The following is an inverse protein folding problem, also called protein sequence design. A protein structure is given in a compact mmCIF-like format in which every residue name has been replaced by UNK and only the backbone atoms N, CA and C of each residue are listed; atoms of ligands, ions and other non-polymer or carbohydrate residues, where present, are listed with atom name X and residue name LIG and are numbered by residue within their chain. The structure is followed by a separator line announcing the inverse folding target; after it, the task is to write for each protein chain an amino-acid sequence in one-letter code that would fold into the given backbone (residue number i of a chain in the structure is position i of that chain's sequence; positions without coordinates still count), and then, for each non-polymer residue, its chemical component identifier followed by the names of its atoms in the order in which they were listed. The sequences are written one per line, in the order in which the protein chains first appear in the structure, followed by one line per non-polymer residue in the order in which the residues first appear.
data_IF_501137315216
#
_entry.id   IF_501137315216
#
_cell.length_a   1.000
_cell.length_b   1.000
_cell.length_c   1.000
_cell.angle_alpha   90.00
_cell.angle_beta   90.00
_cell.angle_gamma   90.00
#
_symmetry.space_group_name_H-M   'P 1'
#
loop_
_entity.id
_entity.type
_entity.pdbx_description
1 polymer ?
#
# COMPACT_ATOMS: atom_id res chain seq x y z
N UNK A 1 31.35 7.43 4.18
CA UNK A 1 30.38 7.33 4.43
C UNK A 1 29.24 8.54 4.07
N UNK A 2 28.38 8.64 2.90
CA UNK A 2 27.40 9.20 2.20
C UNK A 2 26.44 9.28 3.25
N UNK A 3 26.10 10.14 3.85
CA UNK A 3 24.29 9.88 4.60
C UNK A 3 23.61 10.43 3.64
N UNK A 4 22.31 9.98 3.95
CA UNK A 4 21.28 10.54 3.12
C UNK A 4 20.57 11.60 3.94
N UNK A 5 20.67 12.66 3.26
CA UNK A 5 20.53 14.30 4.09
C UNK A 5 19.16 14.39 3.79
N UNK A 6 18.45 13.59 3.35
CA UNK A 6 16.61 14.12 3.48
C UNK A 6 16.21 13.36 4.61
N UNK A 7 15.20 13.83 5.45
CA UNK A 7 14.58 13.89 6.99
C UNK A 7 13.44 13.72 6.59
N UNK A 8 12.60 12.60 6.75
CA UNK A 8 11.19 11.71 6.79
C UNK A 8 10.84 11.51 8.14
N UNK A 9 9.42 11.73 8.40
CA UNK A 9 8.86 12.42 9.24
C UNK A 9 8.45 10.62 9.77
N UNK A 10 7.89 9.66 8.73
CA UNK A 10 7.72 8.53 8.26
C UNK A 10 8.22 7.70 7.12
N UNK A 11 9.33 6.43 7.72
CA UNK A 11 9.48 5.68 6.60
C UNK A 11 8.94 3.95 6.96
N UNK A 12 7.98 4.12 5.55
CA UNK A 12 7.65 2.28 5.30
C UNK A 12 8.29 1.72 4.63
N UNK A 13 7.91 0.63 5.24
CA UNK A 13 9.32 -0.35 4.61
C UNK A 13 8.25 -1.12 3.93
N UNK A 14 7.94 -1.16 2.46
CA UNK A 14 7.74 -2.42 1.88
C UNK A 14 6.39 -1.53 0.96
N UNK A 15 6.63 -2.00 -0.16
CA UNK A 15 5.37 -1.58 -0.87
C UNK A 15 4.51 -2.34 -1.76
N UNK A 16 3.66 -3.37 -0.64
CA UNK A 16 2.31 -3.89 -0.89
C UNK A 16 1.13 -3.09 -0.58
N UNK A 17 0.01 -4.06 -0.30
CA UNK A 17 -1.09 -3.26 -0.49
C UNK A 17 -1.32 -2.74 0.75
N UNK A 18 -0.84 -2.52 2.48
CA UNK A 18 -0.86 -2.38 3.61
C UNK A 18 0.27 -1.10 3.36
N UNK A 19 1.29 -1.38 3.00
CA UNK A 19 2.13 -0.29 2.92
C UNK A 19 1.89 1.22 1.91
N UNK A 20 1.71 1.04 0.77
CA UNK A 20 1.21 1.83 -0.06
C UNK A 20 -0.53 2.72 0.67
N UNK A 21 -1.19 1.66 1.19
CA UNK A 21 -1.73 3.00 2.24
C UNK A 21 -1.55 3.77 3.68
N UNK A 22 -0.73 2.84 4.16
CA UNK A 22 0.34 3.71 5.30
C UNK A 22 0.96 5.12 5.01
N UNK A 23 1.81 4.35 3.57
CA UNK A 23 2.06 5.73 2.93
C UNK A 23 1.34 7.13 2.07
N UNK A 24 0.08 6.45 1.92
CA UNK A 24 -0.62 7.59 1.36
C UNK A 24 -1.38 7.92 2.28
N UNK A 25 -2.14 7.38 3.18
CA UNK A 25 -2.33 8.16 4.22
C UNK A 25 -1.97 9.28 5.47
N UNK A 26 -0.45 8.51 5.28
CA UNK A 26 0.62 9.92 6.39
C UNK A 26 1.04 10.72 5.36
N UNK A 27 0.93 10.66 4.14
CA UNK A 27 1.74 11.77 3.01
C UNK A 27 0.37 12.66 3.09
N UNK A 28 -1.17 12.26 3.00
CA UNK A 28 -2.65 12.89 2.51
C UNK A 28 -2.50 14.16 4.25
N UNK A 29 -1.87 13.31 5.66
CA UNK A 29 -1.81 13.99 6.42
C UNK A 29 -0.91 15.47 6.59
N UNK A 30 -0.23 15.33 5.46
CA UNK A 30 1.24 16.63 5.97
C UNK A 30 2.43 15.90 6.45
N UNK A 31 2.56 14.52 6.48
CA UNK A 31 3.62 14.10 6.78
C UNK A 31 4.92 13.92 5.71
N UNK A 32 6.20 13.97 5.71
CA UNK A 32 7.04 13.56 4.66
C UNK A 32 7.32 12.17 4.97
N UNK A 33 6.92 11.42 4.09
CA UNK A 33 6.97 10.00 3.96
C UNK A 33 8.12 9.39 2.75
N UNK A 34 8.91 8.58 3.45
CA UNK A 34 9.66 7.88 2.52
C UNK A 34 9.09 6.32 2.26
N UNK A 35 8.38 5.72 1.42
CA UNK A 35 8.14 4.48 0.93
C UNK A 35 8.99 3.48 0.59
N UNK A 36 9.40 2.61 0.83
CA UNK A 36 10.72 1.54 0.41
C UNK A 36 10.11 -0.18 -0.37
N UNK A 37 10.29 -0.11 -1.53
CA UNK A 37 10.31 -1.67 -2.06
C UNK A 37 11.51 -1.89 -2.53
N UNK A 38 11.50 -3.35 -2.22
CA UNK A 38 12.53 -3.93 -3.10
C UNK A 38 12.97 -4.03 -4.78
N UNK A 39 11.43 -3.75 -5.34
CA UNK A 39 11.31 -3.95 -6.83
C UNK A 39 10.16 -2.96 -6.70
N UNK A 40 10.67 -1.86 -7.66
CA UNK A 40 9.78 -1.04 -7.97
C UNK A 40 8.54 -0.96 -8.57
N UNK A 41 8.72 -2.08 -9.54
CA UNK A 41 8.19 -3.27 -10.78
C UNK A 41 6.69 -3.86 -9.55
N UNK A 42 6.62 -4.17 -8.67
CA UNK A 42 5.94 -4.77 -7.60
C UNK A 42 5.41 -4.13 -6.48
N UNK A 43 5.59 -2.82 -6.83
CA UNK A 43 4.25 -1.99 -6.32
C UNK A 43 2.43 -2.19 -5.97
N UNK A 44 2.19 -2.51 -4.84
CA UNK A 44 0.76 -2.96 -4.90
C UNK A 44 0.46 -4.46 -6.01
N UNK A 45 1.75 -5.33 -6.30
CA UNK A 45 0.83 -6.37 -6.98
C UNK A 45 0.10 -7.46 -6.27
N UNK A 46 -0.67 -7.82 -7.11
CA UNK A 46 -1.39 -9.12 -6.40
C UNK A 46 -0.83 -10.35 -7.11
N UNK A 47 -0.26 -11.13 -6.07
CA UNK A 47 0.36 -12.59 -6.21
C UNK A 47 -0.32 -13.64 -6.52
N UNK A 48 -1.45 -13.72 -5.56
CA UNK A 48 -1.93 -14.68 -5.52
C UNK A 48 -3.25 -14.90 -6.72
N UNK A 49 -4.38 -13.90 -6.15
CA UNK A 49 -5.35 -13.84 -7.00
C UNK A 49 -5.79 -11.96 -7.32
N UNK A 50 -6.04 -12.26 -8.81
CA UNK A 50 -6.49 -10.64 -8.91
C UNK A 50 -8.16 -10.51 -8.66
N UNK A 51 -8.19 -10.41 -7.45
CA UNK A 51 -9.56 -10.12 -6.66
C UNK A 51 -8.84 -9.36 -5.49
N UNK A 52 -9.94 -8.61 -5.28
CA UNK A 52 -10.34 -7.53 -3.77
C UNK A 52 -11.69 -7.88 -3.23
N UNK A 53 -11.42 -7.74 -2.08
CA UNK A 53 -12.49 -7.90 -1.25
C UNK A 53 -12.64 -9.33 -0.88
N UNK A 54 -13.89 -9.86 -0.86
CA UNK A 54 -14.47 -11.41 -0.33
C UNK A 54 -14.45 -11.37 1.35
N UNK A 55 -15.05 -12.74 1.71
CA UNK A 55 -15.38 -12.46 3.29
C UNK A 55 -14.50 -12.22 4.40
N UNK A 56 -14.68 -11.40 5.51
CA UNK A 56 -14.24 -10.45 6.10
C UNK A 56 -12.95 -9.10 5.36
N UNK A 57 -12.59 -9.77 4.03
CA UNK A 57 -11.56 -8.61 3.67
C UNK A 57 -12.61 -7.57 2.54
N UNK A 58 -13.71 -7.92 2.64
CA UNK A 58 -14.76 -6.96 1.36
C UNK A 58 -14.98 -5.62 2.82
N UNK A 59 -14.96 -5.98 3.99
CA UNK A 59 -15.68 -5.37 4.72
C UNK A 59 -14.51 -4.17 5.86
N UNK A 60 -13.09 -4.97 5.31
CA UNK A 60 -11.66 -3.95 5.89
C UNK A 60 -11.55 -3.38 4.53
N UNK A 61 -11.89 -3.26 3.57
CA UNK A 61 -11.21 -2.60 2.22
C UNK A 61 -12.32 -1.70 2.30
N UNK A 62 -13.96 -1.71 2.92
CA UNK A 62 -15.38 -0.81 2.90
C UNK A 62 -14.78 0.28 4.01
N UNK A 63 -13.97 -0.21 5.11
CA UNK A 63 -13.42 0.94 6.23
C UNK A 63 -12.40 1.81 5.97
N UNK A 64 -11.62 0.79 5.26
CA UNK A 64 -10.64 1.55 4.60
C UNK A 64 -10.77 3.11 3.60
N UNK A 65 -11.94 2.85 2.77
CA UNK A 65 -12.44 3.62 1.63
C UNK A 65 -12.88 4.28 2.50
N UNK A 66 -13.55 3.79 3.49
CA UNK A 66 -14.46 5.06 4.39
C UNK A 66 -13.47 6.28 5.30
N UNK A 67 -12.32 6.06 5.12
CA UNK A 67 -11.28 6.87 5.91
C UNK A 67 -10.82 7.64 4.73
N UNK A 68 -10.64 7.24 3.33
CA UNK A 68 -10.36 8.01 2.74
C UNK A 68 -8.92 7.09 1.71
N UNK A 69 -8.78 5.73 2.44
CA UNK A 69 -7.84 4.87 1.34
C UNK A 69 -8.19 4.76 -0.48
N UNK A 70 -7.32 4.35 -0.80
CA UNK A 70 -6.96 4.12 -2.39
C UNK A 70 -7.34 2.88 -3.26
N UNK A 71 -7.32 1.90 -2.33
CA UNK A 71 -7.69 0.13 -2.45
C UNK A 71 -8.78 -0.32 -3.36
N UNK A 72 -9.69 0.91 -3.05
CA UNK A 72 -11.36 0.68 -3.36
C UNK A 72 -11.79 1.10 -4.19
N UNK A 73 -11.11 2.16 -4.67
CA UNK A 73 -11.07 3.22 -5.87
C UNK A 73 -10.31 2.72 -6.98
N UNK A 74 -9.04 2.01 -6.89
CA UNK A 74 -8.88 1.25 -7.95
C UNK A 74 -9.05 0.16 -8.46
N UNK A 75 -9.61 -0.68 -6.74
CA UNK A 75 -10.16 -2.03 -7.33
C UNK A 75 -11.28 -1.49 -8.48
N UNK A 76 -12.10 -0.29 -8.18
CA UNK A 76 -13.66 0.05 -9.26
C UNK A 76 -12.59 0.60 -10.37
N UNK A 77 -11.91 1.39 -10.91
CA UNK A 77 -11.41 1.24 -11.54
C UNK A 77 -10.61 0.25 -12.62
N UNK A 78 -10.80 -0.73 -11.67
CA UNK A 78 -9.50 -2.35 -12.19
C UNK A 78 -10.57 -3.46 -12.66
N UNK A 79 -11.97 -3.32 -11.74
CA UNK A 79 -12.56 -4.34 -11.91
C UNK A 79 -13.16 -4.79 -13.40
N UNK A 80 -13.08 -5.91 -13.41
CA UNK A 80 -13.56 -6.78 -14.73
C UNK A 80 -14.90 -7.43 -14.42
N UNK A 81 -14.97 -8.08 -12.97
CA UNK A 81 -16.14 -8.44 -12.52
C UNK A 81 -16.62 -7.98 -11.26
N UNK A 82 -17.63 -7.85 -10.90
CA UNK A 82 -18.70 -7.65 -9.42
C UNK A 82 -19.05 -8.77 -9.08
N UNK A 83 -18.84 -9.49 -7.80
CA UNK A 83 -20.08 -10.65 -6.85
C UNK A 83 -19.80 -10.20 -5.90
N UNK A 84 -21.18 -10.52 -5.51
CA UNK A 84 -21.69 -10.08 -3.87
C UNK A 84 -21.30 -11.95 -3.58
N UNK A 85 -20.88 -12.25 -2.99
CA UNK A 85 -20.36 -13.58 -2.10
C UNK A 85 -21.91 -14.30 -0.76
N UNK A 86 -22.10 -15.19 -0.70
CA UNK A 86 -22.87 -15.69 0.48
C UNK A 86 -24.52 -15.41 0.35
N UNK A 87 -24.62 -14.72 -0.78
CA UNK A 87 -26.37 -14.79 -1.50
C UNK A 87 -27.40 -15.47 -0.57
N UNK A 88 -26.91 -16.69 -0.36
CA UNK A 88 -27.82 -17.61 -0.37
C UNK A 88 -27.66 -17.47 1.51
N UNK A 89 -27.26 -16.89 1.98
CA UNK A 89 -26.93 -16.62 3.43
C UNK A 89 -27.84 -15.74 4.35
N UNK A 90 -27.92 -15.46 5.39
CA UNK A 90 -28.09 -13.78 5.88
C UNK A 90 -27.19 -12.68 5.45
N UNK A 91 -28.06 -11.56 5.29
CA UNK A 91 -27.31 -10.57 4.88
C UNK A 91 -25.76 -10.36 5.49
N UNK A 92 -26.03 -10.67 6.68
CA UNK A 92 -24.80 -9.97 8.10
C UNK A 92 -23.05 -10.66 6.90
N UNK A 93 -23.47 -11.98 6.44
CA UNK A 93 -22.34 -12.47 5.79
C UNK A 93 -22.39 -12.25 4.08
N UNK A 94 -23.41 -11.41 3.85
CA UNK A 94 -22.97 -10.84 2.43
C UNK A 94 -21.60 -10.33 2.60
N UNK A 95 -20.61 -10.54 1.54
CA UNK A 95 -18.98 -9.98 1.16
C UNK A 95 -19.22 -9.49 -0.26
N UNK A 96 -18.88 -8.00 -0.89
CA UNK A 96 -18.55 -8.00 -1.97
C UNK A 96 -16.81 -8.56 -2.49
N UNK A 97 -16.84 -8.78 -3.75
CA UNK A 97 -15.27 -8.93 -4.24
C UNK A 97 -15.78 -8.14 -5.34
N UNK A 98 -14.20 -7.97 -5.94
CA UNK A 98 -14.03 -7.57 -7.69
C UNK A 98 -12.78 -8.61 -8.08
N UNK A 99 -13.36 -8.69 -9.18
CA UNK A 99 -11.87 -9.43 -10.00
C UNK A 99 -11.76 -8.13 -11.11
N UNK A 100 -10.18 -8.11 -10.81
CA UNK A 100 -9.28 -6.76 -11.14
C UNK A 100 -8.73 -7.26 -12.03
N UNK A 101 -8.30 -6.32 -13.17
CA UNK A 101 -6.56 -6.80 -14.22
C UNK A 101 -5.87 -5.83 -12.88
N UNK A 102 -5.00 -7.41 -12.87
CA UNK A 102 -3.60 -6.89 -12.28
C UNK A 102 -2.90 -6.01 -12.83
N UNK A 103 -2.63 -6.12 -13.79
CA UNK A 103 -1.71 -5.46 -14.47
C UNK A 103 -1.71 -3.77 -14.70
N UNK A 104 -3.83 -3.58 -14.78
CA UNK A 104 -3.80 -1.83 -14.57
C UNK A 104 -4.03 -1.97 -12.74
N UNK A 105 -4.28 -2.93 -12.30
CA UNK A 105 -4.13 -2.61 -10.65
C UNK A 105 -3.34 -1.83 -10.35
N UNK A 106 -1.79 -2.64 -10.58
CA UNK A 106 -0.39 -2.35 -10.21
C UNK A 106 -0.02 -1.01 -10.70
N UNK A 107 -0.44 -0.91 -12.24
CA UNK A 107 0.15 0.47 -12.67
C UNK A 107 -0.60 1.86 -11.79
N UNK A 108 -1.67 1.77 -11.58
CA UNK A 108 -2.88 2.75 -11.22
C UNK A 108 -1.68 2.76 -10.03
N UNK A 109 -1.68 2.04 -8.87
CA UNK A 109 -1.67 2.10 -7.74
C UNK A 109 -0.38 2.85 -7.74
N UNK A 110 0.60 2.46 -8.24
CA UNK A 110 1.81 2.76 -8.31
C UNK A 110 2.08 4.45 -8.83
N UNK A 111 1.36 5.08 -9.61
CA UNK A 111 0.76 5.93 -10.95
C UNK A 111 0.35 6.83 -9.22
N UNK A 112 -0.57 6.49 -8.28
CA UNK A 112 -0.79 7.22 -7.30
C UNK A 112 0.60 7.65 -6.23
N UNK A 113 0.30 6.52 -6.02
CA UNK A 113 2.19 6.92 -5.24
C UNK A 113 3.27 7.50 -5.50
N UNK A 114 3.35 7.65 -6.98
CA UNK A 114 4.22 8.14 -7.54
C UNK A 114 3.93 9.58 -7.67
N UNK A 115 2.40 9.80 -7.83
CA UNK A 115 1.94 11.21 -7.96
C UNK A 115 1.52 11.81 -6.36
N UNK A 116 1.65 11.44 -5.35
CA UNK A 116 1.57 11.41 -4.02
C UNK A 116 2.41 12.85 -3.76
N UNK A 117 1.74 14.14 -3.52
CA UNK A 117 2.77 14.88 -2.46
C UNK A 117 3.18 14.53 -1.21
N UNK A 118 4.35 15.08 -1.14
CA UNK A 118 5.01 14.39 0.36
C UNK A 118 5.52 13.00 0.10
N UNK A 119 5.59 12.26 -0.60
CA UNK A 119 5.26 10.75 -0.63
C UNK A 119 6.70 10.69 -1.44
N UNK A 120 7.85 9.97 -1.09
CA UNK A 120 8.64 10.10 -2.05
C UNK A 120 9.04 7.96 -1.77
N UNK A 121 9.01 7.54 -3.02
CA UNK A 121 8.95 6.01 -3.55
C UNK A 121 10.30 5.80 -3.93
N UNK A 122 11.04 4.65 -3.38
CA UNK A 122 12.10 4.50 -3.68
C UNK A 122 12.44 3.01 -3.78
N UNK A 123 13.61 2.65 -4.42
CA UNK A 123 13.82 1.13 -4.58
C UNK A 123 15.65 0.77 -3.31
N UNK A 124 15.02 -0.03 -2.36
CA UNK A 124 15.58 -0.08 -1.31
C UNK A 124 15.31 -1.87 -0.42
N UNK A 125 16.27 -2.37 -0.40
CA UNK A 125 16.12 -3.55 0.38
C UNK A 125 17.05 -3.06 1.60
N UNK A 126 16.10 -2.63 2.88
CA UNK A 126 16.10 -2.63 4.47
C UNK A 126 17.19 -3.68 5.09
N UNK A 127 18.06 -3.58 5.38
CA UNK A 127 18.65 -4.79 6.31
C UNK A 127 18.39 -4.68 7.84
N UNK A 128 18.27 -3.34 8.49
CA UNK A 128 18.50 -2.90 9.94
C UNK A 128 17.63 -1.58 9.55
N UNK A 129 16.98 -1.58 11.18
CA UNK A 129 16.48 -0.64 11.97
C UNK A 129 17.97 0.08 12.49
N UNK A 130 18.10 1.71 12.79
CA UNK A 130 19.30 1.98 13.70
C UNK A 130 18.45 2.90 14.74
N UNK A 131 19.35 2.41 15.84
CA UNK A 131 18.86 2.92 16.80
C UNK A 131 19.71 3.21 17.81
N UNK A 132 19.00 4.90 18.04
CA UNK A 132 19.99 5.52 19.16
C UNK A 132 18.82 5.71 20.61
N UNK A 133 19.74 4.90 21.64
CA UNK A 133 18.77 4.85 23.13
C UNK A 133 17.49 3.73 22.67
N UNK A 134 16.38 4.67 23.08
CA UNK A 134 15.15 3.70 22.77
C UNK A 134 14.15 4.58 21.71
N UNK A 135 15.31 5.03 20.26
CA UNK A 135 14.23 5.63 19.34
C UNK A 135 15.04 4.66 18.52
N UNK A 136 14.02 4.67 17.12
CA UNK A 136 14.51 4.34 15.53
C UNK A 136 14.43 5.44 15.25
N UNK A 137 16.14 6.15 14.78
CA UNK A 137 16.50 7.30 14.35
C UNK A 137 16.60 6.91 12.40
N UNK A 138 16.40 5.68 12.32
CA UNK A 138 16.42 5.23 10.81
C UNK A 138 16.63 4.25 10.41
N UNK A 139 17.06 3.79 8.93
CA UNK A 139 17.29 2.28 8.30
C UNK A 139 18.10 2.66 8.03
N UNK A 140 18.78 1.45 7.72
CA UNK A 140 19.94 0.98 6.97
C UNK A 140 19.59 0.08 5.70
N UNK A 141 20.36 0.27 4.36
CA UNK A 141 19.82 -0.72 3.42
C UNK A 141 20.93 -1.61 3.35
N UNK A 142 21.17 -2.06 1.96
CA UNK A 142 21.60 -3.56 1.63
C UNK A 142 23.12 -2.95 1.18
N UNK A 143 23.24 -1.49 0.63
CA UNK A 143 24.32 -0.56 0.59
C UNK A 143 24.87 0.09 1.11
N UNK A 144 24.77 -0.20 2.64
CA UNK A 144 24.87 0.58 3.63
C UNK A 144 24.66 2.09 3.86
N UNK A 145 23.55 2.28 3.23
CA UNK A 145 22.97 3.72 3.14
C UNK A 145 21.66 3.82 4.33
#
# INVERSE_FOLDING_TARGET
MVFYTKHYDIIVVGAGHAGCEAALAAARMGCAVLLLAIDLDKVATMPCSPSIGGMAKGQLVKEIDAIGGEMAKIADQTAIQYRTLNTKKGPAVHSSRTQNDKNRYHTLMKSVVECQPNLDLKQAMVERLVVEGNKVVGIEDHTGF
#
